data_IF_502652165867
#
_entry.id   IF_502652165867
#
_cell.length_a   1.000
_cell.length_b   1.000
_cell.length_c   1.000
_cell.angle_alpha   90.00
_cell.angle_beta   90.00
_cell.angle_gamma   90.00
#
_symmetry.space_group_name_H-M   'P 1'
#
loop_
_entity.id
_entity.type
_entity.pdbx_description
1 polymer ?
#
# COMPACT_ATOMS: atom_id res chain seq x y z
N UNK A 1 -17.06 0.75 -7.88
CA UNK A 1 -16.61 0.02 -6.59
C UNK A 1 -15.22 0.66 -6.43
N UNK A 2 -14.74 0.56 -5.44
CA UNK A 2 -13.28 1.60 -4.75
C UNK A 2 -12.09 0.63 -5.07
N UNK A 3 -10.57 0.99 -5.54
CA UNK A 3 -9.75 0.18 -5.98
C UNK A 3 -8.47 0.74 -4.22
N UNK A 4 -7.56 -0.43 -4.48
CA UNK A 4 -6.57 -0.50 -3.51
C UNK A 4 -5.42 -1.25 -4.12
N UNK A 5 -4.51 -0.13 -3.78
CA UNK A 5 -2.91 -1.07 -3.90
C UNK A 5 -1.89 -1.38 -3.16
N UNK A 6 -1.19 -2.25 -2.91
CA UNK A 6 -0.57 -2.31 -1.71
C UNK A 6 0.68 -2.72 -1.95
N UNK A 7 2.34 -1.90 -0.81
CA UNK A 7 3.19 -2.07 -1.08
C UNK A 7 3.75 -2.61 0.22
N UNK A 8 4.64 -3.40 0.20
CA UNK A 8 5.43 -4.09 1.26
C UNK A 8 6.34 -3.76 1.23
N UNK A 9 6.97 -3.82 2.70
CA UNK A 9 8.88 -3.29 2.83
C UNK A 9 8.73 -4.12 3.91
N UNK A 10 9.79 -5.17 4.37
CA UNK A 10 10.19 -5.54 5.25
C UNK A 10 9.92 -6.90 5.27
N UNK A 11 9.52 -7.61 6.41
CA UNK A 11 10.05 -8.96 6.67
C UNK A 11 8.75 -10.05 6.53
N UNK A 12 8.64 -11.28 6.37
CA UNK A 12 7.90 -12.12 6.46
C UNK A 12 6.22 -11.34 6.78
N UNK A 13 6.10 -11.45 8.07
CA UNK A 13 5.32 -11.07 8.77
C UNK A 13 4.59 -9.44 8.39
N UNK A 14 5.12 -8.44 8.02
CA UNK A 14 4.44 -7.63 6.96
C UNK A 14 3.82 -8.27 5.94
N UNK A 15 3.89 -8.99 5.18
CA UNK A 15 4.01 -9.66 4.26
C UNK A 15 2.36 -10.48 4.59
N UNK A 16 2.78 -11.59 5.38
CA UNK A 16 1.11 -11.65 6.18
C UNK A 16 0.35 -10.95 6.44
N UNK A 17 0.28 -9.91 7.31
CA UNK A 17 -0.41 -8.47 7.29
C UNK A 17 -1.15 -8.13 6.52
N UNK A 18 -0.41 -7.95 5.30
CA UNK A 18 -1.14 -7.24 3.88
C UNK A 18 -1.83 -8.47 3.44
N UNK A 19 -1.55 -9.76 3.62
CA UNK A 19 -2.31 -10.65 2.84
C UNK A 19 -4.10 -10.48 3.48
N UNK A 20 -3.71 -10.53 4.94
CA UNK A 20 -4.89 -10.67 5.63
C UNK A 20 -5.59 -8.97 5.51
N UNK A 21 -5.45 -7.84 5.20
CA UNK A 21 -5.57 -6.70 4.83
C UNK A 21 -6.13 -6.87 3.57
N UNK A 22 -5.54 -7.39 2.30
CA UNK A 22 -6.10 -7.52 1.35
C UNK A 22 -7.21 -8.44 1.29
N UNK A 23 -7.57 -9.29 1.83
CA UNK A 23 -8.78 -9.96 1.82
C UNK A 23 -9.78 -9.21 2.71
N UNK A 24 -9.58 -8.29 3.98
CA UNK A 24 -10.65 -7.79 4.17
C UNK A 24 -10.99 -6.95 3.63
N UNK A 25 -10.06 -6.32 2.87
CA UNK A 25 -10.78 -4.89 1.83
C UNK A 25 -11.50 -5.62 0.74
N UNK A 26 -11.03 -6.49 0.31
CA UNK A 26 -11.98 -7.10 -0.81
C UNK A 26 -13.69 -7.53 0.12
N UNK A 27 -12.95 -7.92 0.90
CA UNK A 27 -14.83 -8.62 1.93
C UNK A 27 -15.41 -7.56 1.82
N UNK A 28 -14.83 -6.11 2.19
CA UNK A 28 -15.71 -4.52 2.40
C UNK A 28 -15.95 -4.06 0.60
N UNK A 29 -15.64 -5.01 -0.56
CA UNK A 29 -16.09 -4.71 -1.63
C UNK A 29 -14.91 -3.53 -2.61
N UNK A 30 -13.66 -3.38 -1.84
CA UNK A 30 -12.63 -2.70 -2.94
C UNK A 30 -11.73 -3.76 -3.76
N UNK A 31 -11.95 -3.42 -4.94
CA UNK A 31 -11.21 -3.84 -6.02
C UNK A 31 -9.71 -4.08 -6.15
N UNK A 32 -8.62 -4.93 -5.78
CA UNK A 32 -7.16 -4.88 -5.64
C UNK A 32 -6.77 -4.63 -7.20
N UNK A 33 -5.76 -3.75 -7.16
CA UNK A 33 -5.45 -3.27 -8.25
C UNK A 33 -3.55 -3.37 -8.08
N UNK A 34 -2.80 -3.50 -9.09
CA UNK A 34 -1.28 -3.40 -9.01
C UNK A 34 -1.04 -2.01 -8.75
N UNK A 35 0.03 -1.55 -8.14
CA UNK A 35 1.04 -0.83 -7.19
C UNK A 35 1.48 0.24 -8.36
N UNK A 36 1.45 0.04 -9.70
CA UNK A 36 2.03 0.55 -10.42
C UNK A 36 0.71 1.58 -11.29
N UNK A 37 -0.51 0.63 -11.16
CA UNK A 37 -1.69 1.52 -11.23
C UNK A 37 -2.84 2.68 -10.22
N UNK A 38 -3.48 2.97 -11.35
CA UNK A 38 -4.43 3.95 -10.18
C UNK A 38 -5.26 3.50 -9.50
N UNK A 39 -4.96 4.28 -8.08
CA UNK A 39 -5.83 3.27 -6.95
C UNK A 39 -6.54 4.35 -6.31
N UNK A 40 -7.81 3.99 -5.45
CA UNK A 40 -8.38 5.51 -4.76
C UNK A 40 -7.82 5.07 -3.16
N UNK A 41 -7.37 3.98 -2.94
CA UNK A 41 -6.40 3.81 -1.84
C UNK A 41 -5.14 3.44 -2.14
N UNK A 42 -3.83 4.05 -1.52
CA UNK A 42 -2.71 3.11 -1.67
C UNK A 42 -2.26 2.56 0.27
N UNK A 43 -2.11 1.21 0.32
CA UNK A 43 -1.50 0.74 1.69
C UNK A 43 -0.11 0.50 1.50
N UNK A 44 0.73 1.16 2.40
CA UNK A 44 1.90 1.11 2.47
C UNK A 44 2.61 0.37 3.54
N UNK A 45 2.92 -0.94 3.55
CA UNK A 45 3.05 -1.82 4.86
C UNK A 45 4.50 -1.61 5.04
N UNK A 46 4.72 -1.06 6.37
CA UNK A 46 6.26 -1.21 6.55
C UNK A 46 6.79 -0.82 8.31
N UNK A 47 7.41 -2.25 8.82
CA UNK A 47 7.64 -1.88 9.90
C UNK A 47 8.44 -0.79 11.08
N UNK A 48 9.16 0.17 10.11
CA UNK A 48 10.20 1.48 9.82
C UNK A 48 11.22 1.64 11.04
N UNK A 49 11.54 -0.16 11.31
CA UNK A 49 12.34 -0.32 12.49
C UNK A 49 14.13 0.33 11.77
N UNK A 50 13.77 0.81 10.46
CA UNK A 50 15.48 1.38 10.02
C UNK A 50 15.24 2.52 9.57
N UNK A 51 16.63 3.57 9.60
CA UNK A 51 16.25 4.80 8.81
C UNK A 51 15.54 4.75 7.21
N UNK A 52 16.19 3.42 6.66
CA UNK A 52 16.14 3.20 5.34
C UNK A 52 14.62 3.17 4.76
N UNK A 53 13.73 2.07 5.75
CA UNK A 53 12.76 1.67 5.51
C UNK A 53 12.02 3.14 5.29
N UNK A 54 12.25 4.06 6.33
CA UNK A 54 11.59 5.29 6.75
C UNK A 54 11.75 6.69 5.19
N UNK A 55 13.02 6.43 4.74
CA UNK A 55 13.08 6.70 3.08
C UNK A 55 12.76 6.77 1.89
N UNK A 56 12.56 5.21 2.33
CA UNK A 56 11.88 4.76 0.97
C UNK A 56 10.25 4.89 0.98
N UNK A 57 10.05 4.13 2.40
CA UNK A 57 8.60 4.33 2.06
C UNK A 57 7.69 6.00 2.01
N UNK A 58 8.92 7.21 2.33
CA UNK A 58 8.49 8.40 1.98
C UNK A 58 8.80 8.52 0.36
N UNK A 59 9.83 8.08 -0.05
CA UNK A 59 9.52 8.07 -1.73
C UNK A 59 8.31 7.25 -2.25
N UNK A 60 7.83 6.15 -1.79
CA UNK A 60 7.00 5.16 -2.47
C UNK A 60 5.67 5.87 -1.94
N UNK A 61 5.52 6.91 -1.42
CA UNK A 61 4.23 8.02 -0.78
C UNK A 61 4.26 8.99 -2.52
N UNK A 62 5.05 9.84 -2.65
CA UNK A 62 5.46 10.45 -3.95
C UNK A 62 4.96 9.96 -4.70
N UNK A 63 5.50 8.12 -4.91
CA UNK A 63 5.19 7.62 -6.80
C UNK A 63 3.64 7.10 -6.51
N UNK A 64 3.46 6.80 -5.34
CA UNK A 64 1.86 6.78 -5.08
C UNK A 64 0.89 8.20 -5.44
N UNK A 65 0.98 9.36 -4.56
CA UNK A 65 0.35 10.78 -4.97
C UNK A 65 0.85 10.94 -6.72
N UNK A 66 2.08 10.79 -7.39
CA UNK A 66 2.02 10.97 -8.57
C UNK A 66 1.27 10.35 -9.50
N UNK A 67 0.55 8.90 -8.98
CA UNK A 67 -0.45 8.29 -10.06
C UNK A 67 -2.00 9.24 -9.67
N UNK A 68 -1.98 8.99 -8.64
CA UNK A 68 -3.33 9.80 -8.32
C UNK A 68 -3.26 11.23 -7.03
N UNK A 69 -3.14 12.15 -7.18
CA UNK A 69 -2.80 13.34 -6.23
C UNK A 69 -4.53 13.28 -5.68
N UNK A 70 -5.41 12.50 -5.72
CA UNK A 70 -6.72 12.44 -4.90
C UNK A 70 -7.32 11.54 -4.10
N UNK A 71 -5.69 10.16 -4.20
CA UNK A 71 -5.62 9.05 -3.36
C UNK A 71 -5.64 8.90 -1.63
N UNK A 72 -6.05 8.38 -1.39
CA UNK A 72 -5.77 8.06 0.56
C UNK A 72 -4.56 7.64 0.13
N UNK A 73 -3.52 7.68 1.08
CA UNK A 73 -2.60 7.15 1.26
C UNK A 73 -1.86 6.58 2.85
#
# INVERSE_FOLDING_TARGET
MKTVAFHTLGCKLNFADTGTLSSELEGFGFSRVAFNEKADVYVINTCSVTENADKECKSIVNRALAKNANAYV
#
